data_IF_195796927487
#
_entry.id   IF_195796927487
#
_cell.length_a   1.000
_cell.length_b   1.000
_cell.length_c   1.000
_cell.angle_alpha   90.00
_cell.angle_beta   90.00
_cell.angle_gamma   90.00
#
_symmetry.space_group_name_H-M   'P 1'
#
loop_
_entity.id
_entity.type
_entity.pdbx_description
1 polymer ?
#
# COMPACT_ATOMS: atom_id res chain seq x y z
N UNK A 1 -9.60 -1.40 31.92
CA UNK A 1 -10.57 -2.48 32.76
C UNK A 1 -10.59 -2.18 33.65
N UNK A 2 -11.17 -2.13 34.56
CA UNK A 2 -11.36 -1.91 36.31
C UNK A 2 -12.06 -3.38 36.75
N UNK A 3 -11.42 -4.25 37.48
CA UNK A 3 -11.76 -5.21 37.57
C UNK A 3 -11.89 -5.48 39.39
N UNK A 4 -13.14 -5.53 39.56
CA UNK A 4 -13.81 -5.90 41.02
C UNK A 4 -13.67 -4.85 42.51
N UNK A 5 -14.76 -4.41 43.04
CA UNK A 5 -15.33 -3.98 44.61
C UNK A 5 -15.00 -2.95 44.89
N UNK A 6 -15.58 -3.03 45.54
CA UNK A 6 -15.63 -0.98 46.42
C UNK A 6 -14.24 -0.64 46.90
N UNK A 7 -13.13 -1.23 46.68
CA UNK A 7 -12.21 -1.37 47.29
C UNK A 7 -11.21 -0.52 46.36
N UNK A 8 -10.16 0.58 47.12
CA UNK A 8 -9.35 1.35 46.75
C UNK A 8 -8.33 -0.11 45.67
N UNK A 9 -8.52 1.10 44.36
CA UNK A 9 -7.69 0.16 43.19
C UNK A 9 -6.03 -0.20 43.25
N UNK A 10 -5.74 -0.90 43.87
CA UNK A 10 -4.74 -1.91 44.10
C UNK A 10 -3.40 -1.54 43.00
N UNK A 11 -3.87 -1.34 41.57
CA UNK A 11 -2.84 -1.21 40.61
C UNK A 11 -3.91 -0.40 39.30
N UNK A 12 -3.20 0.20 38.50
CA UNK A 12 -3.42 0.58 37.11
C UNK A 12 -2.87 -0.06 35.77
N UNK A 13 -3.46 -0.67 34.91
CA UNK A 13 -2.88 -1.31 33.84
C UNK A 13 -3.47 -0.30 32.57
N UNK A 14 -2.57 -0.45 31.56
CA UNK A 14 -2.32 0.53 31.00
C UNK A 14 -1.90 0.08 29.53
N UNK A 15 -2.92 -0.60 27.90
CA UNK A 15 -2.77 -1.41 27.19
C UNK A 15 -2.29 -0.15 25.78
N UNK A 16 -1.09 -0.34 25.09
CA UNK A 16 -0.34 0.58 24.38
C UNK A 16 -0.49 -0.59 22.67
N UNK A 17 -1.39 -0.40 21.84
CA UNK A 17 -1.02 -1.02 20.62
C UNK A 17 0.47 0.23 19.90
N UNK A 18 1.52 -1.46 19.73
CA UNK A 18 2.54 -0.91 19.12
C UNK A 18 2.52 -1.22 17.52
N UNK A 19 2.04 -1.93 17.02
CA UNK A 19 1.78 -2.27 15.84
C UNK A 19 0.31 -2.64 15.23
N UNK A 20 0.26 -2.42 14.24
CA UNK A 20 -0.95 -2.94 13.43
C UNK A 20 -1.39 -3.36 12.10
N UNK A 21 -2.32 -4.27 11.99
CA UNK A 21 -2.29 -4.79 10.31
C UNK A 21 -2.81 -3.82 9.65
N UNK A 22 -4.09 -3.17 10.01
CA UNK A 22 -4.33 -1.83 9.02
C UNK A 22 -3.31 -0.73 8.88
N UNK A 23 -3.45 -0.01 7.89
CA UNK A 23 -2.28 0.99 7.43
C UNK A 23 -2.82 1.94 8.49
N UNK A 24 -4.00 2.52 8.81
CA UNK A 24 -3.98 3.65 9.85
C UNK A 24 -3.91 5.05 9.05
N UNK A 25 -4.10 4.94 7.88
CA UNK A 25 -3.50 6.01 6.83
C UNK A 25 -4.70 5.61 5.58
N UNK A 26 -6.06 6.86 5.38
CA UNK A 26 -6.61 6.99 4.97
C UNK A 26 -6.53 6.74 3.09
N UNK A 27 -5.33 7.33 2.95
CA UNK A 27 -4.61 7.36 1.24
C UNK A 27 -3.89 5.78 0.91
N UNK A 28 -3.56 5.42 1.87
CA UNK A 28 -2.55 4.10 1.52
C UNK A 28 -4.18 2.66 1.66
N UNK A 29 -5.23 2.88 2.84
CA UNK A 29 -6.00 1.97 3.16
C UNK A 29 -7.04 2.48 1.69
N UNK A 30 -7.30 3.60 1.38
CA UNK A 30 -8.07 3.40 -0.70
C UNK A 30 -6.81 2.97 -1.39
N UNK A 31 -5.46 3.10 -1.33
CA UNK A 31 -4.96 2.86 -2.63
C UNK A 31 -4.64 0.94 -2.58
N UNK A 32 -5.34 0.24 -1.47
CA UNK A 32 -4.86 -1.26 -0.94
C UNK A 32 -6.22 -1.48 -1.55
N UNK A 33 -7.37 -0.95 -1.01
CA UNK A 33 -8.50 -1.28 -1.36
C UNK A 33 -9.01 -1.57 -3.13
N UNK A 34 -8.25 -0.34 -3.92
CA UNK A 34 -8.61 -0.39 -5.01
C UNK A 34 -7.98 -1.51 -5.76
N UNK A 35 -6.42 -1.64 -5.58
CA UNK A 35 -5.84 -3.04 -5.69
C UNK A 35 -6.30 -4.02 -5.56
N UNK A 36 -7.15 -4.09 -4.11
CA UNK A 36 -7.79 -5.53 -4.05
C UNK A 36 -8.76 -6.16 -4.60
N UNK A 37 -9.51 -4.81 -5.38
CA UNK A 37 -11.29 -4.56 -6.09
C UNK A 37 -10.40 -5.05 -7.37
N UNK A 38 -9.36 -4.65 -8.08
CA UNK A 38 -8.82 -4.97 -9.16
C UNK A 38 -8.34 -6.17 -9.39
N UNK A 39 -7.47 -6.78 -8.58
CA UNK A 39 -7.41 -7.79 -8.22
C UNK A 39 -8.15 -8.81 -8.25
N UNK A 40 -9.44 -9.19 -7.28
CA UNK A 40 -10.01 -10.08 -7.49
C UNK A 40 -11.57 -9.76 -8.71
N UNK A 41 -11.71 -8.69 -8.95
CA UNK A 41 -12.42 -8.42 -10.13
C UNK A 41 -13.87 -8.24 -9.58
N UNK A 42 -13.94 -7.65 -7.94
CA UNK A 42 -15.20 -7.64 -7.48
C UNK A 42 -15.94 -6.42 -7.67
N UNK A 43 -16.11 -6.47 -9.10
CA UNK A 43 -17.43 -4.71 -9.50
C UNK A 43 -18.64 -5.53 -9.67
N UNK A 44 -19.27 -5.04 -9.34
CA UNK A 44 -19.48 -3.58 -9.35
C UNK A 44 -19.07 -4.04 -7.17
N UNK A 45 -18.12 -2.62 -6.59
CA UNK A 45 -17.79 -2.80 -5.20
C UNK A 45 -18.17 -1.46 -4.38
N UNK A 46 -18.78 -1.07 -3.23
CA UNK A 46 -19.27 -0.06 -2.94
C UNK A 46 -18.00 0.35 -1.47
N UNK A 47 -17.47 1.11 -1.85
CA UNK A 47 -16.36 1.88 -1.37
C UNK A 47 -17.18 2.96 0.05
N UNK A 48 -17.33 2.94 0.73
CA UNK A 48 -17.98 4.50 1.59
C UNK A 48 -19.26 5.12 0.89
N UNK A 49 -18.75 5.98 0.61
CA UNK A 49 -19.58 7.28 -0.83
C UNK A 49 -19.72 6.72 -2.44
N UNK A 50 -18.45 5.82 -2.82
CA UNK A 50 -18.30 5.57 -4.13
C UNK A 50 -18.78 4.51 -4.72
N UNK A 51 -19.35 4.00 -5.21
CA UNK A 51 -19.33 2.47 -6.55
C UNK A 51 -18.35 2.82 -7.07
N UNK A 52 -17.44 1.39 -7.02
CA UNK A 52 -16.42 1.42 -7.93
C UNK A 52 -16.97 0.63 -9.45
N UNK A 53 -16.83 0.65 -10.09
CA UNK A 53 -17.11 -0.12 -11.50
C UNK A 53 -16.27 -0.13 -12.30
N UNK A 54 -16.18 -0.84 -13.38
CA UNK A 54 -15.13 -1.24 -14.58
C UNK A 54 -15.02 0.39 -15.02
N UNK A 55 -15.31 0.97 -15.48
CA UNK A 55 -15.98 2.11 -16.04
C UNK A 55 -15.42 3.87 -15.18
N UNK A 56 -15.25 3.19 -13.76
CA UNK A 56 -14.62 4.30 -13.01
C UNK A 56 -12.98 4.01 -12.25
N UNK A 57 -12.93 2.94 -12.10
CA UNK A 57 -11.90 2.31 -11.45
C UNK A 57 -10.30 2.82 -11.94
N UNK A 58 -10.22 2.97 -13.03
CA UNK A 58 -9.41 3.77 -13.96
C UNK A 58 -8.77 4.77 -13.64
N UNK A 59 -9.98 5.71 -13.17
CA UNK A 59 -9.67 7.09 -12.89
C UNK A 59 -9.66 7.74 -10.99
N UNK A 60 -10.03 6.38 -10.78
CA UNK A 60 -9.64 6.11 -8.86
C UNK A 60 -8.46 5.48 -8.37
N UNK A 61 -8.09 4.76 -9.08
CA UNK A 61 -6.68 4.16 -9.15
C UNK A 61 -5.72 4.94 -9.13
N UNK A 62 -5.81 5.71 -10.14
CA UNK A 62 -4.67 6.76 -10.96
C UNK A 62 -4.96 7.87 -9.84
N UNK A 63 -5.92 8.56 -9.56
CA UNK A 63 -5.90 9.43 -8.19
C UNK A 63 -5.69 8.88 -6.92
N UNK A 64 -5.63 8.09 -6.77
CA UNK A 64 -5.11 7.14 -5.81
C UNK A 64 -3.88 6.56 -5.76
N UNK A 65 -3.32 6.18 -6.52
CA UNK A 65 -1.77 6.38 -6.90
C UNK A 65 -0.98 7.56 -6.71
N UNK A 66 -1.65 8.57 -7.47
CA UNK A 66 -1.03 10.15 -7.06
C UNK A 66 -1.15 10.61 -5.46
N UNK A 67 -2.31 9.99 -4.97
CA UNK A 67 -2.39 10.74 -3.37
C UNK A 67 -1.46 9.84 -2.91
N UNK A 68 -0.71 8.94 -2.86
CA UNK A 68 0.40 7.94 -2.07
C UNK A 68 1.50 9.16 -1.54
N UNK A 69 1.60 10.59 -2.32
CA UNK A 69 2.48 11.50 -2.14
C UNK A 69 2.09 12.50 -0.74
N UNK A 70 0.95 12.09 -0.68
CA UNK A 70 0.16 12.76 0.38
C UNK A 70 -0.37 11.58 2.21
N UNK A 71 0.33 10.08 1.78
CA UNK A 71 0.56 9.58 3.07
C UNK A 71 1.38 10.18 4.23
N UNK A 72 0.92 9.75 5.21
CA UNK A 72 1.54 9.93 6.50
C UNK A 72 2.79 9.06 6.27
N UNK A 73 4.12 9.66 6.85
CA UNK A 73 5.34 9.34 6.57
C UNK A 73 5.72 7.60 7.52
N UNK A 74 5.26 7.76 8.82
CA UNK A 74 5.26 6.75 9.37
C UNK A 74 4.34 5.64 8.52
N UNK A 75 3.64 5.32 8.14
CA UNK A 75 2.53 4.15 7.49
C UNK A 75 3.08 4.18 6.22
N UNK A 76 3.92 4.85 5.10
CA UNK A 76 4.36 4.71 4.12
C UNK A 76 5.84 4.23 4.08
N UNK A 77 6.54 4.32 5.16
CA UNK A 77 7.55 3.26 5.45
C UNK A 77 7.41 2.12 6.34
N UNK A 78 6.29 1.43 7.02
CA UNK A 78 5.76 0.76 7.78
C UNK A 78 5.19 -0.34 6.37
N UNK A 79 4.72 -0.08 5.69
CA UNK A 79 4.13 -0.24 4.07
C UNK A 79 4.82 0.13 3.13
N UNK A 80 5.89 0.32 3.02
CA UNK A 80 6.77 0.47 1.89
C UNK A 80 7.02 -1.00 1.15
N UNK A 81 6.94 -1.95 1.51
CA UNK A 81 7.65 -2.98 0.68
C UNK A 81 6.20 -3.63 0.00
N UNK A 82 4.99 -3.20 0.69
CA UNK A 82 3.52 -3.63 -0.49
C UNK A 82 3.19 -2.91 -0.92
N UNK A 83 3.40 -1.55 -0.49
CA UNK A 83 2.93 -0.50 -1.85
C UNK A 83 4.01 -0.46 -2.94
N UNK A 84 5.56 -0.66 -2.41
CA UNK A 84 6.36 -0.61 -4.00
C UNK A 84 6.12 -2.25 -4.41
N UNK A 85 5.92 -3.13 -4.18
CA UNK A 85 5.35 -4.11 -5.08
C UNK A 85 4.42 -4.12 -6.04
N UNK A 86 3.14 -3.46 -5.00
CA UNK A 86 1.82 -3.13 -5.91
C UNK A 86 2.11 -2.07 -7.10
N UNK A 87 2.65 -0.87 -6.99
CA UNK A 87 3.00 -0.07 -7.78
C UNK A 87 3.91 -0.43 -9.11
N UNK A 88 4.81 -1.68 -9.01
CA UNK A 88 5.67 -2.12 -9.81
C UNK A 88 4.95 -3.28 -10.78
N UNK A 89 3.79 -4.37 -10.13
CA UNK A 89 3.19 -4.91 -10.38
C UNK A 89 2.33 -4.08 -11.30
N UNK A 90 1.56 -2.92 -11.09
CA UNK A 90 1.01 -2.07 -12.08
C UNK A 90 1.59 -1.73 -13.30
N UNK A 91 3.01 -1.62 -13.28
CA UNK A 91 3.78 -1.63 -15.03
C UNK A 91 4.00 -2.78 -15.34
N UNK A 92 4.66 -3.82 -14.14
CA UNK A 92 4.84 -4.67 -15.03
C UNK A 92 3.53 -5.89 -15.98
N UNK A 93 2.49 -5.66 -15.13
CA UNK A 93 1.62 -6.56 -15.29
C UNK A 93 0.14 -5.27 -15.50
N UNK A 94 0.16 -4.71 -16.41
CA UNK A 94 -1.17 -3.20 -16.46
C UNK A 94 -2.37 -4.10 -16.82
N UNK A 95 -3.31 -3.93 -15.82
CA UNK A 95 -4.42 -4.24 -15.63
C UNK A 95 -5.31 -4.76 -16.48
N UNK A 96 -6.02 -5.46 -17.17
CA UNK A 96 -7.10 -5.54 -18.27
C UNK A 96 -8.46 -5.18 -17.87
N UNK A 97 -9.13 -4.38 -18.38
CA UNK A 97 -10.71 -4.50 -17.87
C UNK A 97 -11.48 -3.62 -19.08
N UNK A 98 -12.64 -4.51 -19.06
CA UNK A 98 -13.68 -4.79 -20.56
C UNK A 98 -12.48 -4.84 -21.63
N UNK A 99 -11.72 -5.94 -21.48
CA UNK A 99 -10.46 -6.25 -22.82
C UNK A 99 -9.33 -4.65 -22.83
N UNK A 100 -9.83 -3.72 -22.33
CA UNK A 100 -8.83 -2.72 -22.73
C UNK A 100 -7.53 -2.12 -21.30
N UNK A 101 -6.31 -2.45 -21.78
CA UNK A 101 -5.61 -2.59 -21.02
C UNK A 101 -5.25 -0.94 -20.59
N UNK A 102 -5.67 -1.18 -18.96
CA UNK A 102 -5.82 0.55 -18.02
C UNK A 102 -3.84 1.12 -18.30
N UNK A 103 -3.84 2.28 -18.36
CA UNK A 103 -2.94 3.37 -18.64
C UNK A 103 -2.02 3.44 -17.49
N UNK A 104 -1.23 2.89 -16.48
CA UNK A 104 -1.11 3.14 -14.68
C UNK A 104 0.47 3.63 -14.88
N UNK A 105 1.11 2.62 -16.05
CA UNK A 105 2.60 2.48 -15.84
C UNK A 105 3.04 3.91 -15.70
N UNK A 106 3.17 4.92 -16.24
CA UNK A 106 3.33 6.28 -15.84
C UNK A 106 3.44 7.00 -14.72
N UNK A 107 1.94 6.73 -14.04
CA UNK A 107 1.47 7.16 -12.69
C UNK A 107 2.25 6.38 -11.50
N UNK A 108 2.66 5.37 -11.82
CA UNK A 108 2.90 4.22 -10.93
C UNK A 108 4.07 4.49 -10.88
N UNK A 109 5.19 4.68 -11.85
CA UNK A 109 6.54 4.97 -11.82
C UNK A 109 7.07 5.92 -11.25
N UNK A 110 5.97 7.26 -11.50
CA UNK A 110 6.12 8.65 -10.92
C UNK A 110 6.10 8.28 -9.16
N UNK A 111 4.87 7.95 -9.12
CA UNK A 111 4.48 7.41 -7.58
C UNK A 111 6.00 6.82 -6.81
N UNK A 112 6.49 5.67 -7.37
CA UNK A 112 7.39 4.87 -6.91
C UNK A 112 8.89 6.15 -6.79
N UNK A 113 9.08 6.72 -7.78
CA UNK A 113 10.13 8.10 -7.51
C UNK A 113 9.66 8.81 -6.35
N UNK A 114 8.95 9.33 -6.35
CA UNK A 114 7.92 10.30 -5.24
C UNK A 114 8.61 9.73 -3.94
N UNK A 115 8.47 8.46 -4.18
CA UNK A 115 8.13 7.51 -2.23
C UNK A 115 9.40 7.42 -1.98
N UNK A 116 10.23 6.87 -2.65
CA UNK A 116 11.69 6.46 -2.87
C UNK A 116 12.66 7.52 -2.33
N UNK A 117 12.33 9.01 -2.65
CA UNK A 117 12.85 10.14 -2.74
C UNK A 117 12.19 11.00 -1.24
N UNK A 118 10.77 10.66 -0.96
CA UNK A 118 10.36 10.83 0.19
C UNK A 118 10.94 10.02 1.52
N UNK A 119 11.02 8.44 1.76
CA UNK A 119 12.20 7.97 2.03
C UNK A 119 13.27 8.04 2.71
N UNK A 120 13.80 8.17 1.48
CA UNK A 120 15.39 8.30 1.29
C UNK A 120 15.53 9.80 2.39
N UNK A 121 15.29 10.92 1.81
CA UNK A 121 15.03 12.05 2.74
C UNK A 121 14.74 12.10 4.00
N UNK A 122 13.76 11.34 4.46
CA UNK A 122 13.42 11.05 5.93
C UNK A 122 13.61 10.42 6.72
N UNK A 123 14.49 9.30 6.10
CA UNK A 123 15.35 8.66 6.83
C UNK A 123 16.80 8.78 6.85
N UNK A 124 17.36 9.42 6.75
CA UNK A 124 19.15 10.31 6.52
C UNK A 124 19.76 9.19 7.87
N UNK A 125 19.64 9.27 9.06
CA UNK A 125 20.02 8.79 10.02
C UNK A 125 20.20 7.13 9.47
N UNK A 126 19.84 6.77 8.49
CA UNK A 126 19.33 5.10 8.06
C UNK A 126 20.06 4.77 6.81
N UNK A 127 21.41 5.47 6.49
CA UNK A 127 22.04 5.45 5.74
C UNK A 127 23.46 4.73 5.95
N UNK A 128 23.70 4.02 4.85
CA UNK A 128 25.06 3.18 5.41
C UNK A 128 26.24 4.10 4.73
N UNK A 129 27.80 3.91 4.95
CA UNK A 129 28.75 4.47 4.50
C UNK A 129 28.98 4.90 2.97
N UNK A 130 27.97 4.28 2.36
CA UNK A 130 27.93 4.74 0.88
C UNK A 130 26.49 5.63 0.62
N UNK A 131 26.40 6.03 1.37
CA UNK A 131 24.65 6.86 1.16
C UNK A 131 23.70 6.10 0.96
N UNK A 132 23.44 4.60 0.84
CA UNK A 132 22.70 3.73 0.70
C UNK A 132 21.54 3.99 1.90
N UNK A 133 20.19 4.00 1.79
CA UNK A 133 19.04 4.09 2.87
C UNK A 133 18.72 2.37 2.82
N UNK A 134 19.55 2.10 4.18
CA UNK A 134 19.03 0.43 4.55
C UNK A 134 17.82 0.19 4.30
N UNK A 135 16.42 0.40 4.63
CA UNK A 135 15.22 0.13 4.47
C UNK A 135 15.07 -0.26 2.70
N UNK A 136 15.27 0.43 1.81
CA UNK A 136 15.53 0.45 0.31
C UNK A 136 16.01 -0.64 -0.38
N UNK A 137 17.59 -0.46 0.31
CA UNK A 137 18.23 -1.55 0.01
C UNK A 137 17.91 -2.87 0.44
N UNK A 138 17.34 -3.05 1.49
CA UNK A 138 16.85 -4.30 1.91
C UNK A 138 15.21 -4.73 1.14
N UNK A 139 14.80 -3.97 0.90
CA UNK A 139 13.42 -4.02 0.09
C UNK A 139 13.75 -4.78 -1.10
N UNK A 140 15.27 -4.37 -1.92
CA UNK A 140 15.73 -4.66 -3.02
C UNK A 140 16.47 -6.06 -3.04
N UNK A 141 17.11 -6.25 -1.87
CA UNK A 141 17.84 -7.53 -1.16
C UNK A 141 17.18 -9.08 -0.92
N UNK A 142 16.15 -8.33 -0.27
CA UNK A 142 15.31 -9.74 0.27
C UNK A 142 13.72 -9.48 -0.26
N UNK A 143 12.78 -8.77 -0.20
CA UNK A 143 11.85 -8.53 -0.79
C UNK A 143 11.32 -8.43 -2.21
N UNK A 144 12.08 -7.82 -2.52
CA UNK A 144 11.60 -7.96 -4.31
C UNK A 144 12.01 -8.58 -5.25
N UNK A 145 11.01 -8.84 -5.19
CA UNK A 145 10.81 -10.38 -7.05
C UNK A 145 10.25 -10.06 -7.74
N UNK A 146 10.54 -9.90 -9.41
CA UNK A 146 9.92 -9.97 -10.15
C UNK A 146 8.26 -10.42 -10.02
N UNK A 147 7.30 -9.27 -10.58
CA UNK A 147 6.31 -9.91 -10.24
C UNK A 147 5.83 -11.50 -11.00
N UNK A 148 5.93 -12.73 -11.19
CA UNK A 148 5.11 -13.93 -11.63
C UNK A 148 3.69 -14.11 -11.82
N UNK A 149 3.67 -13.63 -13.51
CA UNK A 149 1.71 -13.95 -13.64
C UNK A 149 1.81 -15.79 -13.45
N UNK A 150 1.44 -15.72 -12.71
CA UNK A 150 0.60 -17.48 -12.76
C UNK A 150 -0.03 -17.52 -13.95
N UNK A 151 0.25 -18.68 -14.61
CA UNK A 151 -0.82 -18.78 -15.74
C UNK A 151 -2.08 -19.21 -15.48
N UNK A 152 -2.63 -18.59 -16.08
CA UNK A 152 -4.05 -18.11 -15.53
C UNK A 152 -4.81 -19.94 -16.17
N UNK A 153 -5.06 -20.52 -15.18
CA UNK A 153 -5.29 -21.98 -15.12
C UNK A 153 -6.66 -21.93 -16.51
N UNK A 154 -6.47 -23.18 -17.69
CA UNK A 154 -7.55 -22.71 -18.60
C UNK A 154 -8.73 -23.58 -17.60
N UNK A 155 -9.49 -22.46 -17.62
CA UNK A 155 -10.99 -23.32 -17.30
C UNK A 155 -11.47 -24.18 -18.87
N UNK A 156 -11.27 -25.46 -18.40
CA UNK A 156 -11.59 -26.38 -19.57
C UNK A 156 -13.49 -26.25 -19.33
#
# INVERSE_FOLDING_TARGET
MKWVDNHKGVFSVEILAVSSVHTQDPFLDKFFTLIHVLEEYTFPFRLKDVILTENNIESELKSSVGNLRVASLEPLVAFSHQILNKLIQLIVYPPVIAGQIVNLGRAAFEAIAVMVNQIHKSLESSQDQHGHNHLLASYIFYVFRLPVMEPAAKIE
#
